data_IF_056524190392
#
_entry.id   IF_056524190392
#
_cell.length_a   1.000
_cell.length_b   1.000
_cell.length_c   1.000
_cell.angle_alpha   90.00
_cell.angle_beta   90.00
_cell.angle_gamma   90.00
#
_symmetry.space_group_name_H-M   'P 1'
#
loop_
_entity.id
_entity.type
_entity.pdbx_description
1 polymer ?
#
# COMPACT_ATOMS: atom_id res chain seq x y z
N UNK A 1 -7.25 -15.77 -6.57
CA UNK A 1 -6.45 -15.75 -5.88
C UNK A 1 -6.19 -14.24 -6.02
N UNK A 2 -6.30 -13.08 -4.40
CA UNK A 2 -6.39 -12.16 -4.38
C UNK A 2 -5.25 -11.05 -4.96
N UNK A 3 -5.25 -10.04 -5.32
CA UNK A 3 -4.61 -9.02 -5.46
C UNK A 3 -3.25 -8.93 -4.96
N UNK A 4 -3.39 -8.99 -3.12
CA UNK A 4 -2.32 -8.95 -1.94
C UNK A 4 -1.84 -10.00 -2.20
N UNK A 5 -2.17 -11.48 -2.30
CA UNK A 5 -1.36 -12.94 -2.09
C UNK A 5 0.14 -12.69 -3.03
N UNK A 6 0.02 -11.48 -4.58
CA UNK A 6 0.93 -11.87 -4.88
C UNK A 6 2.35 -10.94 -4.32
N UNK A 7 2.07 -9.78 -3.41
CA UNK A 7 2.82 -9.53 -2.52
C UNK A 7 2.87 -10.38 -1.20
N UNK A 8 2.60 -11.40 -1.13
CA UNK A 8 3.39 -12.04 0.15
C UNK A 8 4.93 -12.19 0.18
N UNK A 9 5.40 -12.44 1.60
CA UNK A 9 7.03 -12.81 1.75
C UNK A 9 7.47 -10.85 2.77
N UNK A 10 8.91 -11.33 2.53
CA UNK A 10 9.86 -10.06 2.56
C UNK A 10 10.12 -9.59 2.12
N UNK A 11 10.07 -8.11 1.94
CA UNK A 11 10.47 -7.02 0.98
C UNK A 11 11.49 -5.71 1.40
N UNK A 12 12.52 -5.61 1.03
CA UNK A 12 12.89 -3.99 0.91
C UNK A 12 12.20 -3.24 -0.06
N UNK A 13 11.39 -2.11 0.37
CA UNK A 13 11.29 -1.07 -0.29
C UNK A 13 11.93 0.31 0.01
N UNK A 14 12.37 0.88 -1.09
CA UNK A 14 12.96 1.69 -1.56
C UNK A 14 11.92 3.09 -1.79
N UNK A 15 11.68 3.98 -1.18
CA UNK A 15 11.24 5.47 -1.17
C UNK A 15 11.69 6.61 -1.30
N UNK A 16 10.97 7.05 -2.60
CA UNK A 16 11.76 8.32 -2.71
C UNK A 16 10.62 9.25 -3.16
N UNK A 17 10.75 10.22 -1.81
CA UNK A 17 9.17 10.86 -1.58
C UNK A 17 9.59 12.26 -2.13
N UNK A 18 9.43 13.43 -3.13
CA UNK A 18 9.39 14.71 -3.59
C UNK A 18 8.28 15.70 -3.21
N UNK A 19 8.91 16.74 -2.58
CA UNK A 19 7.97 17.59 -1.84
C UNK A 19 7.96 18.64 -2.45
N UNK A 20 7.11 19.13 -3.72
CA UNK A 20 7.18 19.65 -4.67
C UNK A 20 6.47 21.61 -4.15
N UNK A 21 6.73 21.86 -3.07
CA UNK A 21 6.59 23.02 -2.57
C UNK A 21 7.77 23.53 -2.29
N UNK A 22 8.67 22.68 -2.16
CA UNK A 22 9.74 22.90 -1.25
C UNK A 22 11.13 22.41 -2.34
N UNK A 23 10.96 21.94 -3.76
CA UNK A 23 11.94 21.16 -4.44
C UNK A 23 12.65 20.17 -3.44
N UNK A 24 11.87 19.60 -2.69
CA UNK A 24 12.50 18.81 -1.60
C UNK A 24 12.40 17.33 -1.48
N UNK A 25 13.32 16.61 -1.70
CA UNK A 25 13.59 15.05 -2.28
C UNK A 25 13.91 14.40 -0.57
N UNK A 26 13.30 13.25 -0.39
CA UNK A 26 13.61 12.36 0.92
C UNK A 26 13.52 10.97 0.28
N UNK A 27 14.57 10.46 0.76
CA UNK A 27 14.86 8.73 0.25
C UNK A 27 15.13 7.90 1.20
N UNK A 28 14.16 6.69 1.74
CA UNK A 28 14.90 6.06 2.80
C UNK A 28 14.53 4.41 2.64
N UNK A 29 14.94 3.81 2.72
CA UNK A 29 15.12 2.45 2.78
C UNK A 29 13.73 1.39 3.93
N UNK A 30 12.99 0.81 3.90
CA UNK A 30 12.56 0.00 5.11
C UNK A 30 12.02 -1.21 4.53
N UNK A 31 12.37 -2.39 5.53
CA UNK A 31 12.29 -4.05 5.42
C UNK A 31 10.76 -4.02 6.03
N UNK A 32 9.91 -4.66 4.84
CA UNK A 32 8.61 -5.01 5.47
C UNK A 32 8.11 -6.26 5.22
N UNK A 33 7.41 -6.98 6.00
CA UNK A 33 6.64 -8.72 5.59
C UNK A 33 5.58 -8.05 5.78
N UNK A 34 5.02 -9.26 4.58
CA UNK A 34 3.46 -9.55 4.20
C UNK A 34 3.01 -10.62 4.44
N UNK A 35 2.32 -11.09 5.14
CA UNK A 35 1.69 -12.61 5.70
C UNK A 35 0.72 -12.58 5.43
N UNK A 36 -0.25 -13.58 4.75
CA UNK A 36 -1.67 -13.95 5.27
C UNK A 36 -2.47 -14.76 6.36
N UNK A 37 -3.58 -14.16 6.65
CA UNK A 37 -3.51 -15.11 7.86
C UNK A 37 -4.77 -15.98 7.40
N UNK A 38 -4.95 -16.89 7.25
CA UNK A 38 -6.21 -17.77 6.97
C UNK A 38 -7.58 -17.61 7.98
N UNK A 39 -8.33 -17.09 7.69
CA UNK A 39 -9.78 -16.74 7.90
C UNK A 39 -10.86 -18.12 7.31
N UNK A 40 -11.40 -18.66 8.21
CA UNK A 40 -12.50 -19.48 8.05
C UNK A 40 -13.72 -19.70 7.31
N UNK A 41 -13.91 -17.73 7.37
CA UNK A 41 -15.05 -17.04 6.68
C UNK A 41 -14.92 -15.79 5.40
N UNK A 42 -14.33 -16.72 4.44
CA UNK A 42 -14.43 -16.01 3.21
C UNK A 42 -13.78 -14.41 3.13
N UNK A 43 -12.81 -13.91 3.92
CA UNK A 43 -12.38 -13.04 4.41
C UNK A 43 -10.56 -13.51 4.48
N UNK A 44 -10.06 -12.89 3.21
CA UNK A 44 -8.50 -13.07 3.00
C UNK A 44 -8.44 -11.87 4.96
N UNK A 45 -7.21 -12.17 5.73
CA UNK A 45 -6.75 -11.31 6.58
C UNK A 45 -5.59 -11.09 6.24
N UNK A 46 -4.36 -10.03 5.98
CA UNK A 46 -2.97 -9.61 5.59
C UNK A 46 -2.36 -8.63 7.23
N UNK A 47 -1.00 -9.34 7.29
CA UNK A 47 -0.53 -8.34 8.30
C UNK A 47 0.80 -8.28 7.47
N UNK A 48 0.96 -6.83 7.64
CA UNK A 48 2.11 -6.14 7.08
C UNK A 48 2.83 -5.55 8.44
N UNK A 49 4.41 -6.28 8.56
CA UNK A 49 4.91 -5.71 9.61
C UNK A 49 6.08 -5.00 9.19
N UNK A 50 6.36 -3.84 9.90
CA UNK A 50 7.47 -3.32 9.28
C UNK A 50 8.04 -2.48 10.81
N UNK A 51 9.46 -2.42 10.79
CA UNK A 51 10.27 -2.16 11.91
C UNK A 51 9.43 -2.41 13.30
N UNK A 52 9.20 -1.57 14.56
CA UNK A 52 8.43 -2.21 15.54
C UNK A 52 6.69 -2.27 15.41
N UNK A 53 6.99 -1.93 14.45
CA UNK A 53 5.27 -1.53 14.09
C UNK A 53 4.44 -2.97 13.28
N UNK A 54 3.05 -3.33 13.53
CA UNK A 54 2.18 -3.69 12.85
C UNK A 54 0.83 -2.95 11.99
N UNK A 55 0.66 -3.15 10.90
CA UNK A 55 -0.58 -3.30 10.15
C UNK A 55 -1.42 -4.15 9.85
N UNK A 56 -2.70 -4.44 10.52
CA UNK A 56 -3.75 -5.62 9.50
C UNK A 56 -4.57 -5.05 8.47
N UNK A 57 -4.72 -5.52 7.47
CA UNK A 57 -5.72 -5.20 6.51
C UNK A 57 -6.65 -6.45 6.32
N UNK A 58 -8.02 -6.48 6.25
CA UNK A 58 -9.35 -7.25 6.00
C UNK A 58 -9.40 -6.98 4.74
N UNK A 59 -9.41 -8.07 4.15
CA UNK A 59 -10.11 -7.87 2.66
C UNK A 59 -11.34 -9.20 2.63
N UNK A 60 -12.63 -8.88 2.06
CA UNK A 60 -13.92 -9.94 1.30
C UNK A 60 -13.52 -10.47 -0.26
N UNK A 61 -13.75 -11.26 -0.88
CA UNK A 61 -13.45 -11.88 -1.92
C UNK A 61 -14.73 -10.78 -3.25
N UNK A 62 -15.25 -10.15 -2.84
CA UNK A 62 -16.32 -9.27 -4.24
C UNK A 62 -16.50 -7.85 -3.68
N UNK A 63 -16.25 -7.71 -2.16
CA UNK A 63 -16.60 -6.12 -1.96
C UNK A 63 -15.39 -5.73 -0.39
N UNK A 64 -14.58 -4.37 -0.44
CA UNK A 64 -14.08 -4.35 0.75
C UNK A 64 -14.66 -4.07 2.02
N UNK A 65 -15.49 -4.49 2.74
CA UNK A 65 -16.39 -4.25 3.74
C UNK A 65 -15.75 -4.72 4.95
N UNK A 66 -15.44 -4.05 6.02
CA UNK A 66 -14.94 -3.84 7.03
C UNK A 66 -15.40 -3.81 8.24
N UNK A 67 -14.39 -4.35 9.41
CA UNK A 67 -14.96 -4.14 10.78
C UNK A 67 -13.77 -3.65 11.73
N UNK A 68 -14.43 -2.72 12.16
CA UNK A 68 -13.06 -2.08 13.56
C UNK A 68 -12.42 -3.18 14.26
N UNK A 69 -10.37 -2.68 14.32
CA UNK A 69 -10.30 -1.52 14.85
C UNK A 69 -9.38 -0.53 13.32
N UNK A 70 -8.38 0.08 14.03
CA UNK A 70 -8.83 1.52 14.54
C UNK A 70 -9.70 2.65 13.52
N UNK A 71 -8.95 3.24 12.28
CA UNK A 71 -8.42 3.82 11.44
C UNK A 71 -9.89 3.49 10.20
N UNK A 72 -11.27 3.58 10.89
CA UNK A 72 -12.39 3.52 9.51
C UNK A 72 -12.04 4.68 8.88
N UNK A 73 -12.63 4.36 7.53
CA UNK A 73 -13.03 4.96 6.35
C UNK A 73 -12.39 5.68 6.18
N UNK A 74 -10.73 5.63 6.11
CA UNK A 74 -9.57 6.40 5.27
C UNK A 74 -9.62 5.83 3.99
N UNK A 75 -9.42 4.21 3.56
CA UNK A 75 -8.80 3.86 2.44
C UNK A 75 -9.87 3.35 1.33
N UNK A 76 -10.36 4.11 0.25
CA UNK A 76 -10.96 3.04 -0.95
C UNK A 76 -9.69 2.67 -1.67
N UNK A 77 -10.12 1.42 -2.29
CA UNK A 77 -9.28 0.38 -3.22
C UNK A 77 -10.20 -0.48 -3.98
N UNK A 78 -9.71 0.24 -5.83
CA UNK A 78 -10.26 -0.35 -6.40
C UNK A 78 -9.39 -0.95 -7.82
N UNK A 79 -9.47 -2.12 -7.98
CA UNK A 79 -8.99 -2.97 -8.94
C UNK A 79 -8.96 -2.13 -10.02
N UNK A 80 -8.03 -1.51 -10.95
CA UNK A 80 -8.10 -1.33 -12.30
C UNK A 80 -8.01 -2.49 -13.02
N UNK A 81 -6.91 -3.02 -13.19
CA UNK A 81 -6.93 -5.15 -14.02
C UNK A 81 -6.16 -5.66 -13.44
N UNK A 82 -5.74 -6.91 -13.17
CA UNK A 82 -4.86 -7.67 -13.23
C UNK A 82 -3.02 -7.41 -12.39
N UNK A 83 -3.14 -6.27 -13.13
CA UNK A 83 -1.66 -5.81 -12.91
C UNK A 83 -1.56 -4.14 -11.54
N UNK A 84 -2.77 -3.79 -11.82
CA UNK A 84 -2.47 -2.30 -11.38
C UNK A 84 -3.71 -2.17 -9.83
N UNK A 85 -3.73 -2.22 -8.82
CA UNK A 85 -4.28 -1.77 -7.62
C UNK A 85 -4.33 0.11 -7.37
N UNK A 86 -5.72 0.69 -7.75
CA UNK A 86 -5.67 1.96 -6.74
C UNK A 86 -5.85 2.11 -5.59
N UNK A 87 -5.36 2.82 -4.82
CA UNK A 87 -5.56 3.07 -3.49
C UNK A 87 -5.48 4.45 -3.00
N UNK A 88 -6.91 4.97 -2.48
CA UNK A 88 -7.41 6.35 -2.52
C UNK A 88 -7.50 6.59 -0.69
N UNK A 89 -6.97 7.32 -0.23
CA UNK A 89 -6.96 7.43 1.35
C UNK A 89 -7.24 9.14 1.65
N UNK A 90 -8.36 9.37 2.38
CA UNK A 90 -8.59 10.60 3.05
C UNK A 90 -7.74 11.04 3.83
N UNK A 91 -6.71 11.62 3.94
CA UNK A 91 -5.77 11.94 5.06
C UNK A 91 -6.80 13.13 5.79
N UNK A 92 -7.80 14.21 5.54
CA UNK A 92 -8.11 15.05 6.20
C UNK A 92 -9.30 15.89 5.25
N UNK A 93 -10.01 16.55 5.46
CA UNK A 93 -11.01 16.90 4.29
C UNK A 93 -10.48 17.63 3.20
N UNK A 94 -9.32 18.11 3.17
CA UNK A 94 -8.66 19.02 1.77
C UNK A 94 -7.71 18.21 0.81
N UNK A 95 -6.95 17.28 2.09
CA UNK A 95 -5.89 16.13 1.63
C UNK A 95 -6.18 14.78 1.53
N UNK A 96 -6.05 14.29 0.32
CA UNK A 96 -6.09 13.28 -0.31
C UNK A 96 -4.91 12.48 -0.35
N UNK A 97 -4.27 11.43 -0.12
CA UNK A 97 -3.16 10.67 -0.78
C UNK A 97 -3.94 9.54 -1.76
N UNK A 98 -3.76 9.56 -2.74
CA UNK A 98 -3.77 8.20 -3.82
C UNK A 98 -2.62 7.76 -4.44
N UNK A 99 -2.98 6.19 -4.27
CA UNK A 99 -1.26 5.31 -4.65
C UNK A 99 -1.75 4.33 -5.93
N UNK A 100 -0.94 4.35 -6.86
CA UNK A 100 -0.89 3.15 -7.80
C UNK A 100 -0.35 2.10 -7.24
N UNK A 101 -0.39 0.86 -6.92
CA UNK A 101 0.44 -0.25 -6.90
C UNK A 101 0.46 -1.27 -7.93
N UNK A 102 1.46 -0.86 -8.60
CA UNK A 102 1.75 -2.37 -9.84
C UNK A 102 2.40 -3.57 -9.68
N UNK A 103 1.83 -4.43 -9.62
CA UNK A 103 2.47 -5.53 -9.41
C UNK A 103 3.20 -5.87 -11.00
N UNK A 104 4.51 -5.98 -11.27
CA UNK A 104 5.05 -6.77 -12.34
C UNK A 104 5.68 -7.92 -12.14
N UNK A 105 6.46 -8.58 -11.47
CA UNK A 105 6.54 -9.87 -10.79
C UNK A 105 6.93 -10.10 -9.07
N UNK A 106 6.82 -11.71 -9.57
CA UNK A 106 6.76 -12.12 -7.71
C UNK A 106 8.73 -11.79 -7.41
N UNK A 107 8.79 -10.95 -7.59
CA UNK A 107 10.61 -10.41 -7.12
C UNK A 107 10.43 -9.08 -7.14
N UNK A 108 10.21 -8.42 -7.76
CA UNK A 108 10.05 -6.90 -8.11
C UNK A 108 8.59 -6.37 -8.21
N UNK A 109 8.30 -5.38 -7.61
CA UNK A 109 7.29 -4.53 -7.94
C UNK A 109 7.62 -3.09 -7.59
N UNK A 110 6.20 -2.26 -7.51
CA UNK A 110 6.63 -0.71 -7.57
C UNK A 110 5.19 0.10 -7.86
N UNK A 111 5.19 1.33 -6.76
CA UNK A 111 3.79 2.44 -6.68
C UNK A 111 4.41 3.59 -7.34
N UNK A 112 3.38 4.58 -7.73
CA UNK A 112 3.60 5.37 -7.25
C UNK A 112 2.22 6.12 -6.49
N UNK A 113 2.52 7.00 -5.49
CA UNK A 113 1.50 7.91 -4.72
C UNK A 113 1.74 9.00 -5.06
N UNK A 114 1.05 10.16 -4.45
CA UNK A 114 0.91 11.62 -4.69
C UNK A 114 -0.15 11.61 -3.51
N UNK A 115 0.56 12.84 -2.93
CA UNK A 115 -0.79 13.57 -1.70
C UNK A 115 -1.17 14.59 -2.86
N UNK A 116 -2.49 15.48 -2.46
CA UNK A 116 -3.25 16.12 -3.62
C UNK A 116 -4.33 16.92 -2.16
N UNK A 117 -3.95 18.55 -2.11
CA UNK A 117 -5.01 19.26 -1.20
C UNK A 117 -5.58 19.88 -2.33
N UNK A 118 -6.69 20.41 -2.34
CA UNK A 118 -8.03 20.31 -3.12
C UNK A 118 -7.46 20.13 -4.65
N UNK A 119 -6.93 20.89 -5.35
CA UNK A 119 -6.49 21.43 -7.18
C UNK A 119 -5.27 20.67 -6.89
N UNK A 120 -4.43 21.17 -6.06
CA UNK A 120 -2.97 21.41 -5.95
C UNK A 120 -2.18 19.73 -5.45
N UNK A 121 -1.09 19.45 -6.48
CA UNK A 121 -0.25 18.22 -5.65
C UNK A 121 0.72 18.84 -4.62
N UNK A 122 1.09 18.34 -3.22
CA UNK A 122 1.90 18.82 -2.84
C UNK A 122 2.92 18.20 -2.77
N UNK A 123 2.83 16.83 -3.02
CA UNK A 123 4.33 15.35 -2.80
C UNK A 123 4.21 14.24 -3.96
N UNK A 124 4.71 13.77 -4.30
CA UNK A 124 4.83 12.52 -5.39
C UNK A 124 5.70 11.51 -4.30
N UNK A 125 5.83 10.64 -4.78
CA UNK A 125 6.12 9.28 -3.71
C UNK A 125 6.51 7.94 -4.95
N UNK A 126 7.33 7.86 -4.98
CA UNK A 126 8.16 6.82 -5.51
C UNK A 126 8.22 5.73 -4.61
N UNK A 127 7.88 4.29 -4.73
CA UNK A 127 8.01 3.47 -4.19
C UNK A 127 8.64 2.03 -4.83
N UNK A 128 9.81 1.68 -4.70
CA UNK A 128 10.23 0.27 -5.31
C UNK A 128 9.82 -0.76 -4.60
N UNK A 129 9.29 -2.25 -4.30
CA UNK A 129 9.51 -3.67 -4.25
C UNK A 129 10.50 -4.23 -4.18
N UNK A 130 11.01 -4.50 -3.45
CA UNK A 130 12.58 -6.27 -3.80
C UNK A 130 12.26 -7.11 -2.87
N UNK A 131 12.14 -8.06 -3.47
CA UNK A 131 11.91 -9.49 -2.43
C UNK A 131 12.87 -9.98 -1.71
N UNK A 132 13.06 -10.17 -0.73
CA UNK A 132 14.06 -10.92 0.21
C UNK A 132 14.13 -12.12 0.02
N UNK A 133 14.50 -12.65 -0.25
CA UNK A 133 14.96 -14.29 -0.32
C UNK A 133 15.91 -14.75 0.89
N UNK A 134 15.66 -14.98 2.10
CA UNK A 134 16.28 -15.48 3.25
C UNK A 134 16.69 -16.71 2.88
N UNK A 135 18.12 -16.96 2.73
CA UNK A 135 18.60 -18.27 3.03
C UNK A 135 18.69 -19.00 4.33
#
# INVERSE_FOLDING_TARGET
MNFFDKFLGRWTTKKNIFILQYNFKYTYEEQIKIIKKEDTDKLCSYTLQYNSNQFNLECSNYLFEKKKLLLSNKYDVQKINESLLKINCKLNNDICYTEYLHFINNNFNTSVGFIKKNRSYLAAIFTSYIKIYSK
#
